data_IF_113395395036
#
_entry.id   IF_113395395036
#
_cell.length_a   1.000
_cell.length_b   1.000
_cell.length_c   1.000
_cell.angle_alpha   90.00
_cell.angle_beta   90.00
_cell.angle_gamma   90.00
#
_symmetry.space_group_name_H-M   'P 1'
#
loop_
_entity.id
_entity.type
_entity.pdbx_description
1 polymer ?
#
# COMPACT_ATOMS: atom_id res chain seq x y z
N UNK A 1 -24.15 -3.10 23.77
CA UNK A 1 -24.09 -3.43 22.27
C UNK A 1 -24.88 -2.83 21.40
N UNK A 2 -24.31 -2.32 20.78
CA UNK A 2 -25.08 -1.57 19.44
C UNK A 2 -26.07 -2.47 18.98
N UNK A 3 -27.29 -2.13 18.77
CA UNK A 3 -27.88 -2.66 17.46
C UNK A 3 -28.04 -2.49 16.28
N UNK A 4 -26.55 -1.80 15.90
CA UNK A 4 -26.31 -1.14 14.44
C UNK A 4 -24.89 -2.08 14.09
N UNK A 5 -24.68 -1.92 12.37
CA UNK A 5 -23.78 -3.09 11.82
C UNK A 5 -22.24 -2.09 12.51
N UNK A 6 -21.39 -2.96 12.42
CA UNK A 6 -20.11 -2.40 12.21
C UNK A 6 -19.64 -1.02 11.63
N UNK A 7 -18.85 -0.61 11.82
CA UNK A 7 -18.08 0.46 11.21
C UNK A 7 -16.76 -0.05 11.02
N UNK A 8 -16.69 -0.08 9.81
CA UNK A 8 -15.18 -0.57 9.34
C UNK A 8 -14.22 0.57 8.57
N UNK A 9 -12.99 0.39 8.58
CA UNK A 9 -12.31 1.08 8.02
C UNK A 9 -11.48 -0.28 6.63
N UNK A 10 -11.52 0.23 5.50
CA UNK A 10 -10.70 -0.66 4.67
C UNK A 10 -9.54 0.22 4.09
N UNK A 11 -8.19 -0.31 4.17
CA UNK A 11 -7.43 0.20 3.19
C UNK A 11 -6.75 -0.88 2.32
N UNK A 12 -7.88 -0.69 1.08
CA UNK A 12 -7.61 -1.63 -0.32
C UNK A 12 -6.51 -1.03 -1.27
N UNK A 13 -5.53 -1.38 -0.88
CA UNK A 13 -4.37 -1.94 -1.24
C UNK A 13 -3.56 -2.90 -2.16
N UNK A 14 -3.04 -2.30 -3.06
CA UNK A 14 -2.39 -3.34 -4.45
C UNK A 14 -1.88 -4.59 -3.83
N UNK A 15 -0.96 -4.49 -2.67
CA UNK A 15 -0.16 -5.52 -2.46
C UNK A 15 -0.84 -6.08 -1.10
N UNK A 16 -1.69 -5.45 -0.20
CA UNK A 16 -2.17 -6.42 1.03
C UNK A 16 -3.64 -5.16 1.36
N UNK A 17 -4.59 -5.57 1.72
CA UNK A 17 -5.96 -5.36 2.22
C UNK A 17 -6.10 -5.33 3.56
N UNK A 18 -6.22 -4.57 4.29
CA UNK A 18 -6.53 -4.21 5.70
C UNK A 18 -7.97 -4.06 6.14
N UNK A 19 -8.66 -4.43 7.15
CA UNK A 19 -9.70 -4.19 7.64
C UNK A 19 -9.35 -3.98 9.31
N UNK A 20 -9.72 -2.67 9.08
CA UNK A 20 -10.17 -2.22 11.18
C UNK A 20 -11.40 -1.98 11.40
N UNK A 21 -11.33 -2.44 13.06
CA UNK A 21 -12.59 -1.80 13.95
C UNK A 21 -11.97 -1.13 14.82
N UNK A 22 -12.60 -0.09 15.43
CA UNK A 22 -12.37 0.64 16.51
C UNK A 22 -11.06 0.92 16.66
N UNK A 23 -9.85 0.58 15.63
CA UNK A 23 -8.48 1.12 15.99
C UNK A 23 -7.98 -0.49 15.74
N UNK A 24 -8.41 -1.45 15.91
CA UNK A 24 -8.06 -2.90 16.15
C UNK A 24 -7.86 -3.14 14.66
N UNK A 25 -7.00 -4.24 13.99
CA UNK A 25 -6.82 -4.69 12.57
C UNK A 25 -7.68 -5.89 13.00
N UNK A 26 -8.70 -6.70 12.36
CA UNK A 26 -9.76 -7.60 12.00
C UNK A 26 -8.88 -8.20 10.91
N UNK A 27 -8.68 -7.87 10.03
CA UNK A 27 -8.29 -8.78 8.95
C UNK A 27 -7.06 -7.93 8.37
N UNK A 28 -5.65 -8.79 8.02
CA UNK A 28 -4.66 -8.34 7.10
C UNK A 28 -4.32 -9.43 5.93
N UNK A 29 -4.74 -9.22 4.72
CA UNK A 29 -4.54 -10.27 3.85
C UNK A 29 -4.08 -9.45 2.47
N UNK A 30 -3.09 -10.35 1.85
CA UNK A 30 -2.37 -9.95 0.59
C UNK A 30 -3.81 -9.95 -0.78
N UNK A 31 -3.77 -8.81 -1.25
CA UNK A 31 -4.74 -8.38 -2.65
C UNK A 31 -4.27 -9.54 -3.49
N UNK A 32 -4.23 -10.63 -3.73
CA UNK A 32 -4.30 -11.60 -4.54
C UNK A 32 -5.40 -13.10 -4.57
N UNK A 33 -5.47 -13.08 -5.82
CA UNK A 33 -6.82 -14.04 -5.66
C UNK A 33 -6.32 -15.00 -6.95
N UNK A 34 -7.00 -16.52 -6.51
CA UNK A 34 -6.16 -17.98 -7.49
C UNK A 34 -7.87 -17.98 -8.11
N UNK A 35 -7.93 -18.13 -9.11
CA UNK A 35 -8.83 -17.75 -10.38
C UNK A 35 -8.65 -19.72 -11.13
N UNK A 36 -9.99 -20.36 -10.91
CA UNK A 36 -10.00 -21.36 -12.21
C UNK A 36 -10.53 -20.56 -13.86
N UNK A 37 -9.37 -21.08 -14.59
CA UNK A 37 -9.98 -20.11 -15.82
C UNK A 37 -10.69 -20.19 -17.18
N UNK A 38 -11.04 -22.00 -16.99
CA UNK A 38 -12.09 -22.76 -17.22
C UNK A 38 -13.67 -22.14 -16.63
N UNK A 39 -13.11 -22.32 -15.46
CA UNK A 39 -15.13 -22.34 -14.93
C UNK A 39 -15.17 -20.84 -14.32
N UNK A 40 -14.07 -19.93 -14.71
CA UNK A 40 -14.23 -18.47 -14.38
C UNK A 40 -14.90 -18.25 -12.70
N UNK A 41 -14.15 -19.36 -11.97
CA UNK A 41 -14.26 -19.45 -10.08
C UNK A 41 -13.43 -19.32 -9.31
N UNK A 42 -13.47 -18.09 -8.52
CA UNK A 42 -12.27 -17.96 -7.22
C UNK A 42 -12.22 -19.12 -6.53
N UNK A 43 -10.98 -19.70 -6.52
CA UNK A 43 -10.38 -20.89 -5.93
C UNK A 43 -9.97 -20.45 -4.43
N UNK A 44 -9.34 -19.44 -4.22
CA UNK A 44 -8.87 -18.97 -3.09
C UNK A 44 -8.69 -17.31 -3.04
N UNK A 45 -8.57 -17.02 -1.55
CA UNK A 45 -8.28 -15.32 -1.75
C UNK A 45 -7.05 -15.01 -0.88
N UNK A 46 -6.26 -14.09 -0.65
CA UNK A 46 -5.30 -13.52 0.25
C UNK A 46 -4.23 -14.97 0.57
N UNK A 47 -3.74 -15.08 1.79
CA UNK A 47 -2.70 -15.95 2.02
C UNK A 47 -2.63 -17.40 1.21
N UNK A 48 -4.01 -17.70 1.13
CA UNK A 48 -3.66 -19.27 0.92
C UNK A 48 -3.59 -19.02 -1.21
N UNK A 49 -4.25 -17.78 -1.14
CA UNK A 49 -4.22 -17.66 -3.01
C UNK A 49 -2.70 -16.93 -3.42
N UNK A 50 -2.09 -16.15 -2.56
CA UNK A 50 -0.90 -16.48 -2.67
C UNK A 50 0.32 -17.18 -2.19
N UNK A 51 -0.21 -18.50 -1.53
CA UNK A 51 1.16 -19.69 -1.75
C UNK A 51 0.77 -20.38 -2.86
N UNK A 52 -0.35 -20.45 -3.46
CA UNK A 52 -0.05 -20.92 -5.08
C UNK A 52 0.17 -19.96 -5.91
N UNK A 53 0.75 -18.85 -5.87
CA UNK A 53 1.71 -18.69 -6.47
C UNK A 53 2.92 -18.93 -6.99
N UNK A 54 2.87 -19.52 -8.44
CA UNK A 54 4.04 -20.35 -9.39
C UNK A 54 4.16 -21.34 -8.86
N UNK A 55 2.98 -22.18 -8.51
CA UNK A 55 2.75 -23.50 -8.02
C UNK A 55 1.24 -24.28 -8.49
N UNK A 56 0.91 -23.94 -9.38
CA UNK A 56 -0.50 -24.54 -9.49
C UNK A 56 -0.12 -24.65 -11.22
N UNK A 57 -1.32 -25.57 -12.02
CA UNK A 57 -1.02 -26.29 -13.20
C UNK A 57 -1.91 -24.60 -13.72
N UNK A 58 -1.60 -24.83 -14.96
CA UNK A 58 -2.17 -23.96 -16.13
C UNK A 58 -3.63 -23.33 -16.06
N UNK A 59 -4.55 -24.11 -15.50
CA UNK A 59 -6.11 -24.12 -15.07
C UNK A 59 -6.18 -22.95 -14.10
N UNK A 60 -5.32 -23.00 -13.10
CA UNK A 60 -5.30 -21.66 -12.11
C UNK A 60 -4.43 -20.71 -12.56
N UNK A 61 -4.89 -19.71 -12.33
CA UNK A 61 -4.10 -18.42 -12.41
C UNK A 61 -4.20 -17.13 -11.22
N UNK A 62 -3.14 -17.27 -10.58
CA UNK A 62 -2.91 -16.18 -9.35
C UNK A 62 -2.50 -14.94 -9.86
N UNK A 63 -3.12 -13.83 -9.32
CA UNK A 63 -3.12 -12.74 -9.65
C UNK A 63 -3.63 -11.62 -8.88
N UNK A 64 -3.38 -10.52 -9.18
CA UNK A 64 -3.81 -9.20 -8.30
C UNK A 64 -4.36 -8.68 -8.96
N UNK A 65 -6.07 -8.74 -8.51
CA UNK A 65 -7.24 -7.40 -8.68
C UNK A 65 -6.87 -6.13 -8.72
N UNK A 66 -5.70 -5.50 -8.67
CA UNK A 66 -5.50 -4.21 -8.17
C UNK A 66 -4.09 -3.91 -9.17
N UNK A 67 -3.77 -3.13 -9.44
CA UNK A 67 -2.47 -2.27 -10.19
C UNK A 67 -2.40 -1.06 -10.13
N UNK A 68 -1.36 -0.79 -9.28
CA UNK A 68 -0.79 0.27 -9.81
C UNK A 68 -1.97 1.69 -8.34
N UNK A 69 -2.57 0.53 -7.77
CA UNK A 69 -3.47 1.29 -6.64
C UNK A 69 -5.15 1.70 -7.36
N UNK A 70 -5.23 0.59 -8.43
CA UNK A 70 -6.72 1.17 -9.03
C UNK A 70 -7.40 -0.30 -9.14
N UNK A 71 -8.44 -0.49 -9.34
CA UNK A 71 -9.28 -1.56 -9.55
C UNK A 71 -9.06 -2.16 -11.16
N UNK A 72 -8.31 -3.11 -11.55
CA UNK A 72 -7.83 -3.52 -12.69
C UNK A 72 -9.08 -4.54 -13.16
N UNK A 73 -9.73 -5.28 -12.24
CA UNK A 73 -10.96 -6.36 -12.57
C UNK A 73 -11.72 -6.21 -11.39
N UNK A 74 -12.91 -5.51 -11.87
CA UNK A 74 -14.23 -5.07 -11.00
C UNK A 74 -14.80 -6.43 -10.39
N UNK A 75 -14.96 -7.77 -10.93
CA UNK A 75 -15.74 -8.10 -10.29
C UNK A 75 -15.07 -9.34 -9.47
N UNK A 76 -13.70 -9.20 -9.76
CA UNK A 76 -12.88 -10.18 -9.10
C UNK A 76 -12.67 -9.19 -7.95
N UNK A 77 -12.18 -7.84 -7.65
CA UNK A 77 -12.24 -7.40 -6.84
C UNK A 77 -13.56 -7.27 -5.75
N UNK A 78 -14.67 -7.04 -6.45
CA UNK A 78 -15.82 -6.90 -5.52
C UNK A 78 -15.91 -8.79 -4.79
N UNK A 79 -15.54 -9.38 -5.08
CA UNK A 79 -15.61 -11.15 -5.07
C UNK A 79 -14.82 -11.19 -3.66
N UNK A 80 -13.94 -10.48 -4.24
CA UNK A 80 -12.25 -10.89 -3.06
C UNK A 80 -12.79 -9.67 -1.71
N UNK A 81 -13.21 -8.40 -2.46
CA UNK A 81 -13.92 -7.55 -0.49
C UNK A 81 -15.23 -8.27 -0.11
N UNK A 82 -16.22 -9.04 -0.90
CA UNK A 82 -17.12 -9.51 -0.12
C UNK A 82 -16.63 -11.00 0.78
N UNK A 83 -15.46 -11.36 0.33
CA UNK A 83 -15.07 -11.89 1.23
C UNK A 83 -14.01 -11.82 2.68
N UNK A 84 -13.56 -11.00 2.37
CA UNK A 84 -12.91 -10.01 3.79
C UNK A 84 -13.68 -9.90 4.25
N UNK A 85 -14.76 -8.89 3.69
CA UNK A 85 -16.25 -8.33 4.85
C UNK A 85 -16.89 -9.11 5.28
N UNK A 86 -17.15 -10.62 4.63
CA UNK A 86 -17.70 -11.97 5.20
C UNK A 86 -16.77 -12.33 6.23
N UNK A 87 -15.68 -12.39 6.38
CA UNK A 87 -14.71 -12.85 7.32
C UNK A 87 -14.67 -12.47 8.56
N UNK A 88 -15.31 -10.81 8.49
CA UNK A 88 -14.80 -10.03 9.56
C UNK A 88 -16.14 -9.40 10.21
N UNK A 89 -16.97 -9.98 9.85
CA UNK A 89 -18.89 -9.44 9.88
C UNK A 89 -19.46 -11.17 10.56
N UNK A 90 -18.92 -11.92 10.32
CA UNK A 90 -19.53 -13.45 10.51
C UNK A 90 -20.21 -13.90 9.71
N UNK A 91 -20.78 -15.14 10.28
CA UNK A 91 -22.27 -15.75 8.84
C UNK A 91 -23.41 -14.96 8.85
N UNK A 92 -23.96 -14.58 9.87
CA UNK A 92 -24.78 -14.02 10.69
C UNK A 92 -24.87 -12.48 10.44
N UNK A 93 -25.45 -12.39 8.79
CA UNK A 93 -25.24 -10.95 8.41
C UNK A 93 -26.63 -10.32 8.37
N UNK A 94 -26.96 -10.19 9.74
CA UNK A 94 -27.77 -9.45 10.27
C UNK A 94 -28.03 -7.49 9.89
N UNK A 95 -26.99 -7.11 10.01
CA UNK A 95 -26.79 -5.40 10.25
C UNK A 95 -25.46 -5.69 8.94
N UNK A 96 -25.75 -5.09 8.05
CA UNK A 96 -24.33 -4.86 6.88
C UNK A 96 -23.64 -3.53 7.51
N UNK A 97 -21.87 -3.80 7.32
CA UNK A 97 -21.13 -2.79 8.07
C UNK A 97 -21.47 -1.10 7.41
N UNK A 98 -21.49 -0.49 8.25
CA UNK A 98 -21.12 0.78 7.08
C UNK A 98 -19.31 0.87 6.87
N UNK A 99 -18.48 1.62 5.94
CA UNK A 99 -17.71 1.55 5.63
C UNK A 99 -17.23 2.33 5.13
N UNK A 100 -15.76 3.11 5.40
CA UNK A 100 -14.97 3.89 4.71
C UNK A 100 -13.79 3.03 4.49
N UNK A 101 -14.02 3.37 3.01
CA UNK A 101 -12.31 2.84 2.23
C UNK A 101 -11.58 3.60 1.44
N UNK A 102 -10.38 3.79 1.33
CA UNK A 102 -9.45 4.10 1.21
C UNK A 102 -9.47 4.50 -0.64
N UNK A 103 -8.74 5.17 -1.12
CA UNK A 103 -8.49 5.58 -2.69
C UNK A 103 -7.41 6.14 -2.52
N UNK A 104 -6.24 5.93 -3.43
CA UNK A 104 -4.84 6.70 -3.86
C UNK A 104 -5.55 7.89 -4.36
N UNK A 105 -4.61 8.86 -4.25
CA UNK A 105 -4.89 10.56 -5.06
C UNK A 105 -4.91 10.46 -6.77
N UNK A 106 -5.48 11.54 -7.28
CA UNK A 106 -5.30 11.44 -8.70
C UNK A 106 -6.13 10.38 -9.39
N UNK A 107 -6.67 9.42 -8.63
CA UNK A 107 -8.03 8.62 -9.09
C UNK A 107 -9.03 9.28 -9.93
N UNK A 108 -9.61 9.14 -11.01
CA UNK A 108 -10.78 9.52 -12.13
C UNK A 108 -11.70 9.44 -11.19
N UNK A 109 -13.06 10.21 -11.73
CA UNK A 109 -13.91 9.93 -10.86
C UNK A 109 -14.86 8.17 -11.10
N UNK A 110 -14.11 7.58 -12.96
CA UNK A 110 -14.71 6.30 -12.97
C UNK A 110 -14.03 5.31 -11.87
N UNK A 111 -13.07 5.53 -11.59
CA UNK A 111 -12.07 4.87 -10.74
C UNK A 111 -12.60 4.60 -8.89
N UNK A 112 -12.64 6.27 -8.97
CA UNK A 112 -13.66 6.27 -7.65
C UNK A 112 -14.88 5.26 -7.63
N UNK A 113 -15.65 5.46 -8.78
CA UNK A 113 -17.49 4.93 -8.61
C UNK A 113 -17.14 3.09 -8.44
N UNK A 114 -15.73 2.47 -9.16
CA UNK A 114 -15.70 1.14 -9.53
C UNK A 114 -14.94 1.06 -7.80
N UNK A 115 -14.51 1.54 -7.19
CA UNK A 115 -14.16 1.21 -5.87
C UNK A 115 -15.73 1.15 -4.86
N UNK A 116 -16.50 2.29 -4.94
CA UNK A 116 -17.52 2.53 -4.30
C UNK A 116 -18.74 1.05 -4.76
N UNK A 117 -18.63 1.24 -6.00
CA UNK A 117 -19.68 0.23 -6.31
C UNK A 117 -18.97 -1.32 -5.69
N UNK A 118 -17.73 -1.62 -5.76
CA UNK A 118 -17.58 -3.12 -5.78
C UNK A 118 -18.16 -3.27 -4.19
N UNK A 119 -17.30 -1.72 -3.39
CA UNK A 119 -17.39 -2.23 -2.07
C UNK A 119 -18.97 -2.46 -1.32
N UNK A 120 -19.65 -1.28 -1.98
CA UNK A 120 -21.49 -1.73 -1.65
C UNK A 120 -21.51 -2.83 -2.13
N UNK A 121 -21.47 -3.64 -3.33
CA UNK A 121 -22.19 -4.85 -3.85
C UNK A 121 -21.33 -6.10 -2.73
N UNK A 122 -19.65 -5.71 -2.53
CA UNK A 122 -19.27 -6.69 -1.35
C UNK A 122 -20.33 -6.91 -0.14
N UNK A 123 -21.31 -6.31 0.09
CA UNK A 123 -22.69 -6.63 1.29
C UNK A 123 -21.97 -5.14 2.20
N UNK A 124 -21.93 -4.43 2.05
CA UNK A 124 -22.11 -2.91 2.68
C UNK A 124 -23.37 -2.67 2.72
N UNK A 125 -23.89 -1.35 3.77
CA UNK A 125 -24.93 -0.72 3.88
C UNK A 125 -24.65 0.74 3.31
N UNK A 126 -23.79 1.64 3.96
CA UNK A 126 -23.24 2.37 3.75
C UNK A 126 -21.77 2.72 3.11
N UNK A 127 -21.38 3.49 2.19
CA UNK A 127 -19.74 3.56 1.86
C UNK A 127 -19.29 4.87 1.79
N UNK A 128 -18.39 5.28 2.11
CA UNK A 128 -17.96 7.04 1.98
C UNK A 128 -15.76 6.20 2.04
N UNK A 129 -15.89 7.13 0.54
CA UNK A 129 -14.31 7.21 0.02
C UNK A 129 -13.18 8.01 1.30
N UNK A 130 -12.21 7.51 1.41
CA UNK A 130 -11.57 8.49 1.82
C UNK A 130 -9.81 8.65 0.93
N UNK A 131 -9.10 9.63 0.67
CA UNK A 131 -8.04 9.28 -0.04
C UNK A 131 -6.84 9.57 1.09
N UNK A 132 -6.28 8.18 0.54
CA UNK A 132 -5.02 7.56 1.52
C UNK A 132 -4.12 8.43 2.09
N UNK A 133 -3.12 9.38 1.91
CA UNK A 133 -2.82 10.24 2.85
C UNK A 133 -3.50 10.97 3.86
N UNK A 134 -4.68 11.10 3.91
CA UNK A 134 -5.56 11.90 4.68
C UNK A 134 -5.88 10.73 5.55
N UNK A 135 -6.09 9.97 5.79
CA UNK A 135 -6.59 8.27 5.96
C UNK A 135 -5.23 8.15 6.82
N UNK A 136 -3.81 7.91 6.34
CA UNK A 136 -2.90 7.74 6.86
C UNK A 136 -2.81 8.99 8.39
N UNK A 137 -2.78 9.98 7.76
CA UNK A 137 -2.50 10.80 8.86
C UNK A 137 -3.43 10.94 10.21
N UNK A 138 -4.93 10.70 9.65
CA UNK A 138 -5.41 10.42 10.81
C UNK A 138 -5.20 9.18 11.58
N UNK A 139 -4.70 8.27 11.01
CA UNK A 139 -4.34 7.36 11.57
C UNK A 139 -3.16 7.09 12.56
N UNK A 140 -1.76 8.04 12.04
CA UNK A 140 -1.00 8.52 12.83
C UNK A 140 -1.08 8.89 13.80
N UNK A 141 -2.29 9.78 13.98
CA UNK A 141 -2.73 11.05 14.87
C UNK A 141 -2.16 12.51 14.33
N UNK A 142 -1.79 12.53 13.63
CA UNK A 142 -1.41 14.51 13.23
C UNK A 142 -2.19 14.79 13.47
N UNK A 143 -2.29 16.62 13.98
CA UNK A 143 -2.93 17.36 14.29
C UNK A 143 -4.13 17.94 13.14
N UNK A 144 -4.24 17.43 11.92
CA UNK A 144 -5.09 17.50 10.56
C UNK A 144 -6.12 19.23 11.16
N UNK A 145 -6.94 18.70 11.74
CA UNK A 145 -7.80 19.89 12.23
C UNK A 145 -6.85 21.50 12.78
N UNK A 146 -5.71 22.14 12.93
CA UNK A 146 -5.13 22.87 12.92
C UNK A 146 -4.72 23.65 11.55
N UNK A 147 -4.57 24.79 11.72
CA UNK A 147 -4.15 25.94 10.81
C UNK A 147 -2.33 25.42 10.39
N UNK A 148 -1.80 24.12 11.09
CA UNK A 148 -0.74 24.01 10.83
C UNK A 148 -0.39 22.70 9.90
N UNK A 149 1.26 22.85 9.06
CA UNK A 149 1.17 22.04 8.00
C UNK A 149 1.80 20.55 8.59
N UNK A 150 1.15 19.36 8.35
CA UNK A 150 1.32 18.17 8.94
C UNK A 150 1.88 17.61 7.24
N UNK A 151 2.75 17.17 7.53
CA UNK A 151 3.11 16.40 5.81
C UNK A 151 3.14 14.48 6.02
N UNK A 152 2.61 13.77 4.97
CA UNK A 152 2.75 12.21 5.49
C UNK A 152 3.22 11.87 3.86
N UNK A 153 3.96 10.72 3.90
CA UNK A 153 4.53 9.96 3.00
C UNK A 153 4.13 8.70 3.27
N UNK A 154 2.97 7.93 1.75
CA UNK A 154 2.68 6.50 2.09
C UNK A 154 3.48 6.31 0.86
N UNK A 155 4.51 5.11 1.46
CA UNK A 155 5.43 4.57 0.39
C UNK A 155 4.34 3.04 0.10
N UNK A 156 3.43 2.91 -0.27
CA UNK A 156 2.77 1.49 -0.97
C UNK A 156 3.57 0.58 -1.65
N UNK A 157 2.64 -0.64 -1.66
CA UNK A 157 3.15 -1.42 -2.74
C UNK A 157 2.99 -1.05 -4.51
N UNK A 158 1.74 -0.41 -4.85
CA UNK A 158 1.68 -0.33 -5.91
C UNK A 158 2.37 1.71 -6.35
N UNK A 159 1.90 1.81 -5.26
CA UNK A 159 2.05 3.72 -5.44
C UNK A 159 2.81 4.06 -4.38
N UNK A 160 3.33 5.62 -4.32
CA UNK A 160 3.99 6.45 -3.66
C UNK A 160 3.06 7.62 -3.85
N UNK A 161 3.04 8.25 -2.47
CA UNK A 161 2.07 9.11 -2.49
C UNK A 161 2.55 10.06 -0.72
N UNK A 162 2.68 11.58 -1.54
CA UNK A 162 2.62 12.56 -0.65
C UNK A 162 1.43 13.68 -0.60
N UNK A 163 1.59 14.14 1.01
CA UNK A 163 0.24 15.14 1.00
C UNK A 163 0.77 16.16 2.26
N UNK A 164 0.59 17.25 1.53
CA UNK A 164 0.65 18.40 3.05
C UNK A 164 -1.21 18.36 3.11
N UNK A 165 -1.37 18.38 4.54
CA UNK A 165 -2.51 18.33 5.18
C UNK A 165 -2.84 19.67 6.42
N UNK A 166 -3.59 20.25 5.95
CA UNK A 166 -4.27 21.74 7.32
C UNK A 166 -5.65 21.61 7.64
N UNK A 167 -6.26 21.95 8.50
CA UNK A 167 -7.52 22.42 8.09
C UNK A 167 -8.50 21.11 7.92
N UNK A 168 -8.41 19.84 8.21
CA UNK A 168 -8.93 18.54 7.79
C UNK A 168 -8.36 18.12 6.40
N UNK A 169 -8.23 19.51 5.38
CA UNK A 169 -7.64 19.12 3.99
C UNK A 169 -6.51 18.92 3.69
N UNK A 170 -6.56 18.39 2.15
CA UNK A 170 -5.03 18.17 1.47
C UNK A 170 -4.82 19.42 1.01
N UNK A 171 -3.85 20.31 1.09
CA UNK A 171 -3.09 21.15 0.85
C UNK A 171 -2.30 21.31 -0.72
N UNK A 172 -1.16 20.42 -0.66
CA UNK A 172 -0.32 20.19 -1.70
C UNK A 172 0.00 19.01 -1.98
N UNK A 173 -0.22 17.72 -2.87
CA UNK A 173 -0.27 16.56 -3.03
C UNK A 173 0.30 16.22 -4.11
N UNK A 174 0.78 15.17 -4.63
CA UNK A 174 1.60 14.38 -5.48
C UNK A 174 1.62 12.75 -5.27
N UNK A 175 1.38 12.13 -6.55
CA UNK A 175 1.04 10.72 -6.22
C UNK A 175 2.20 9.97 -7.59
N UNK A 176 2.79 9.01 -7.17
CA UNK A 176 3.43 8.32 -8.82
C UNK A 176 2.92 6.75 -8.65
N UNK A 177 2.88 6.02 -9.20
CA UNK A 177 2.44 4.64 -9.69
C UNK A 177 4.02 3.47 -9.93
N UNK A 178 4.53 3.98 -8.80
CA UNK A 178 5.59 3.38 -8.23
C UNK A 178 6.12 3.13 -6.81
N UNK A 179 5.89 1.97 -6.38
CA UNK A 179 6.14 1.22 -4.79
C UNK A 179 7.19 0.14 -5.06
N UNK A 180 6.70 -0.49 -3.53
CA UNK A 180 7.41 -1.39 -3.18
C UNK A 180 7.54 -3.05 -4.67
N UNK A 181 6.45 -3.02 -5.46
CA UNK A 181 6.11 -3.87 -6.54
C UNK A 181 7.56 -3.36 -7.31
N UNK A 182 7.54 -2.67 -7.56
CA UNK A 182 8.51 -1.97 -8.76
C UNK A 182 10.02 -2.17 -8.78
N UNK A 183 10.46 -1.91 -6.93
CA UNK A 183 11.37 -2.71 -6.49
C UNK A 183 11.95 -3.86 -6.41
N UNK A 184 10.86 -4.75 -6.01
CA UNK A 184 10.58 -6.42 -6.54
C UNK A 184 11.15 -6.69 -8.12
N UNK A 185 10.91 -5.98 -8.95
CA UNK A 185 10.80 -5.87 -10.15
C UNK A 185 12.58 -5.39 -10.71
N UNK A 186 12.89 -4.56 -10.41
CA UNK A 186 14.35 -3.70 -10.36
C UNK A 186 15.28 -5.28 -9.86
N UNK A 187 15.01 -5.64 -8.57
CA UNK A 187 16.02 -6.77 -7.81
C UNK A 187 16.09 -8.01 -8.98
N UNK A 188 14.99 -8.02 -9.53
CA UNK A 188 14.85 -9.54 -10.45
C UNK A 188 15.51 -9.29 -12.12
N UNK A 189 15.63 -7.89 -12.09
CA UNK A 189 16.01 -7.00 -13.72
C UNK A 189 17.84 -7.53 -13.25
N UNK A 190 18.05 -6.95 -11.88
CA UNK A 190 19.64 -6.57 -11.68
C UNK A 190 20.36 -8.25 -11.38
N UNK A 191 19.24 -9.38 -10.45
CA UNK A 191 19.86 -10.53 -10.87
C UNK A 191 19.86 -11.11 -12.29
N UNK A 192 18.76 -10.89 -12.85
CA UNK A 192 18.75 -11.08 -14.29
C UNK A 192 20.12 -10.76 -15.50
N UNK A 193 20.50 -9.48 -14.91
CA UNK A 193 21.56 -8.69 -15.53
C UNK A 193 23.18 -9.08 -15.15
N UNK A 194 23.22 -9.34 -14.24
CA UNK A 194 24.55 -9.72 -13.02
C UNK A 194 24.75 -11.34 -13.05
N UNK A 195 23.52 -11.84 -13.07
CA UNK A 195 24.15 -13.12 -12.63
C UNK A 195 23.34 -14.45 -13.94
N UNK A 196 22.73 -13.84 -14.52
CA UNK A 196 22.01 -14.60 -15.86
C UNK A 196 21.06 -15.26 -14.76
N UNK A 197 20.46 -15.07 -13.85
CA UNK A 197 19.54 -15.58 -13.41
C UNK A 197 18.00 -15.22 -13.02
N UNK A 198 16.99 -16.38 -13.67
CA UNK A 198 15.92 -15.66 -13.54
C UNK A 198 15.23 -16.17 -12.10
N UNK A 199 14.57 -15.03 -11.07
CA UNK A 199 14.22 -15.06 -10.16
C UNK A 199 12.42 -14.84 -10.13
N UNK A 200 11.65 -16.00 -9.27
CA UNK A 200 10.37 -15.26 -9.44
C UNK A 200 9.76 -13.93 -8.39
N UNK A 201 8.84 -13.35 -8.70
CA UNK A 201 8.31 -12.35 -8.13
C UNK A 201 8.56 -12.26 -6.20
N UNK A 202 8.46 -13.39 -6.09
CA UNK A 202 8.13 -14.27 -4.65
C UNK A 202 9.75 -14.29 -3.89
N UNK A 203 10.78 -14.16 -4.67
CA UNK A 203 11.85 -14.52 -4.10
C UNK A 203 12.52 -13.24 -4.31
N UNK A 204 12.17 -12.26 -4.75
CA UNK A 204 12.92 -10.64 -5.49
C UNK A 204 12.08 -9.82 -3.98
N UNK A 205 10.92 -9.99 -3.99
CA UNK A 205 10.52 -9.63 -2.15
C UNK A 205 10.77 -10.19 -1.22
N UNK A 206 11.19 -11.29 -1.21
CA UNK A 206 11.62 -12.03 0.16
C UNK A 206 13.13 -11.78 0.06
N UNK A 207 13.75 -11.29 -0.55
CA UNK A 207 15.07 -10.49 -0.90
C UNK A 207 15.68 -8.88 -0.51
N UNK A 208 14.54 -8.64 -0.55
CA UNK A 208 13.99 -7.01 -0.64
C UNK A 208 13.46 -6.76 0.91
N UNK A 209 12.90 -7.99 1.30
CA UNK A 209 12.31 -7.89 3.08
C UNK A 209 13.30 -7.98 3.91
N UNK A 210 14.09 -8.69 3.76
CA UNK A 210 15.44 -9.62 4.64
C UNK A 210 16.46 -9.26 4.38
N UNK A 211 16.97 -8.17 3.46
CA UNK A 211 18.45 -7.97 3.46
C UNK A 211 18.35 -6.73 2.70
N UNK A 212 17.28 -6.16 2.21
CA UNK A 212 16.91 -4.64 1.55
C UNK A 212 17.22 -3.58 2.93
N UNK A 213 17.30 -2.61 1.62
CA UNK A 213 18.15 -0.92 2.37
C UNK A 213 17.96 -0.16 1.40
N UNK A 214 17.38 1.21 2.27
CA UNK A 214 17.74 2.54 1.01
C UNK A 214 18.66 3.20 0.74
N UNK A 215 19.89 2.48 1.62
CA UNK A 215 21.14 3.26 1.98
C UNK A 215 22.03 2.39 2.28
N UNK A 216 23.50 2.31 1.84
CA UNK A 216 24.65 1.42 2.61
C UNK A 216 24.05 1.53 4.20
N UNK A 217 24.56 0.61 4.62
CA UNK A 217 24.35 0.17 5.95
C UNK A 217 25.67 -0.02 6.48
N UNK A 218 26.16 -0.12 7.90
CA UNK A 218 27.21 -0.53 8.36
C UNK A 218 27.10 -2.30 8.73
N UNK A 219 26.02 -2.71 8.44
CA UNK A 219 26.02 -4.12 8.67
C UNK A 219 25.48 -4.47 7.13
N UNK A 220 26.32 -4.94 7.25
CA UNK A 220 26.12 -6.09 5.52
C UNK A 220 25.27 -7.19 5.82
N UNK A 221 24.02 -7.41 5.44
CA UNK A 221 23.34 -9.01 5.31
C UNK A 221 23.63 -9.60 4.04
N UNK A 222 23.31 -11.20 4.46
CA UNK A 222 23.03 -11.89 2.78
C UNK A 222 21.83 -12.53 3.08
N UNK A 223 21.91 -13.08 1.83
CA UNK A 223 20.76 -14.39 1.40
C UNK A 223 21.31 -15.41 0.50
N UNK A 224 20.78 -16.28 0.80
CA UNK A 224 20.87 -17.27 -0.85
C UNK A 224 19.46 -17.47 -1.30
N UNK A 225 19.51 -17.06 -2.60
CA UNK A 225 18.32 -17.27 -3.48
C UNK A 225 18.47 -18.19 -4.53
N UNK A 226 17.70 -18.98 -4.71
CA UNK A 226 17.66 -19.95 -6.30
C UNK A 226 17.02 -19.33 -7.04
N UNK A 227 17.28 -19.63 -8.25
CA UNK A 227 16.60 -19.01 -9.73
C UNK A 227 17.00 -19.97 -11.05
N UNK A 228 16.50 -19.97 -11.93
CA UNK A 228 16.91 -20.56 -12.98
C UNK A 228 17.81 -19.80 -14.02
N UNK A 229 18.99 -20.30 -14.47
CA UNK A 229 20.21 -20.11 -14.97
C UNK A 229 19.72 -19.75 -16.37
N UNK A 230 19.79 -18.80 -16.96
CA UNK A 230 19.52 -18.38 -18.48
C UNK A 230 19.65 -19.56 -19.81
N UNK A 231 20.86 -19.84 -19.33
CA UNK A 231 21.51 -20.57 -20.51
C UNK A 231 21.32 -21.86 -20.53
N UNK A 232 21.70 -22.38 -19.18
CA UNK A 232 21.30 -24.11 -18.98
C UNK A 232 19.55 -24.21 -18.47
N UNK A 233 19.16 -23.36 -18.55
CA UNK A 233 17.46 -24.42 -18.15
C UNK A 233 17.43 -24.19 -16.30
N UNK A 234 18.40 -24.84 -16.05
CA UNK A 234 18.70 -25.60 -14.77
C UNK A 234 18.55 -24.34 -13.17
N UNK A 235 18.35 -25.19 -11.70
CA UNK A 235 18.06 -23.91 -10.85
C UNK A 235 20.12 -24.54 -10.28
N UNK A 236 19.72 -22.84 -10.47
CA UNK A 236 21.41 -22.06 -9.40
C UNK A 236 21.02 -21.55 -8.33
N UNK A 237 22.00 -21.94 -7.67
CA UNK A 237 22.05 -20.64 -6.36
C UNK A 237 23.04 -19.80 -6.47
N UNK A 238 22.68 -18.37 -5.78
CA UNK A 238 23.18 -17.25 -5.76
C UNK A 238 23.30 -16.60 -4.21
N UNK A 239 24.06 -16.36 -4.13
CA UNK A 239 24.20 -15.41 -2.64
C UNK A 239 24.17 -14.01 -3.10
N UNK A 240 23.19 -13.02 -2.54
CA UNK A 240 23.00 -11.50 -2.55
C UNK A 240 23.43 -10.68 -1.60
N UNK A 241 23.97 -9.65 -1.75
CA UNK A 241 24.08 -8.48 -0.19
C UNK A 241 23.54 -7.84 0.05
N UNK A 242 23.69 -6.69 0.72
CA UNK A 242 22.59 -5.57 1.11
C UNK A 242 23.38 -4.20 0.10
N UNK A 243 24.49 -4.69 -0.25
CA UNK A 243 24.85 -3.21 -1.30
C UNK A 243 24.31 -3.83 -2.38
N UNK A 244 24.25 -4.61 -2.69
CA UNK A 244 23.50 -5.32 -4.61
C UNK A 244 22.08 -4.79 -4.42
N UNK A 245 21.35 -4.97 -3.17
CA UNK A 245 20.10 -5.03 -3.19
C UNK A 245 19.91 -3.01 -3.25
N UNK A 246 20.70 -2.34 -2.52
CA UNK A 246 20.98 -0.63 -2.64
C UNK A 246 20.94 -0.46 -3.72
N UNK A 247 22.00 -1.10 -4.60
CA UNK A 247 22.85 -0.60 -6.46
C UNK A 247 20.89 -0.83 -6.69
N UNK A 248 20.60 -2.11 -6.45
CA UNK A 248 19.60 -2.42 -7.67
C UNK A 248 18.45 -1.18 -7.85
N UNK A 249 18.05 -0.68 -6.34
CA UNK A 249 16.90 -0.08 -6.16
C UNK A 249 17.11 1.00 -6.02
N UNK A 250 18.21 1.76 -6.40
CA UNK A 250 18.76 3.10 -6.34
C UNK A 250 17.67 4.57 -7.12
N UNK A 251 17.44 3.65 -8.73
CA UNK A 251 16.45 4.29 -9.43
C UNK A 251 15.14 4.75 -9.44
N UNK A 252 14.75 3.51 -8.80
CA UNK A 252 13.06 3.10 -8.46
C UNK A 252 13.17 4.36 -6.85
N UNK A 253 13.86 4.69 -6.03
CA UNK A 253 13.90 5.21 -5.03
C UNK A 253 13.96 6.37 -5.45
N UNK A 254 14.45 6.80 -6.39
CA UNK A 254 15.26 8.39 -6.68
C UNK A 254 13.75 8.30 -7.95
N UNK A 255 12.93 7.78 -8.15
CA UNK A 255 11.67 8.11 -8.96
C UNK A 255 10.78 8.49 -7.91
N UNK A 256 10.70 8.01 -6.46
CA UNK A 256 9.63 7.67 -5.85
C UNK A 256 10.04 8.99 -5.04
N UNK A 257 10.94 9.45 -5.10
CA UNK A 257 11.23 10.84 -4.02
C UNK A 257 11.01 12.04 -4.95
N UNK A 258 11.15 12.17 -6.13
CA UNK A 258 10.77 13.06 -6.89
C UNK A 258 9.30 13.53 -6.75
N UNK A 259 8.20 12.89 -6.46
CA UNK A 259 6.69 13.30 -6.20
C UNK A 259 7.00 13.54 -4.90
N UNK A 260 7.96 13.21 -4.14
CA UNK A 260 7.45 13.69 -2.56
C UNK A 260 8.42 15.39 -2.67
N UNK A 261 9.75 15.25 -3.24
CA UNK A 261 9.73 17.02 -3.92
C UNK A 261 8.95 17.28 -4.38
N UNK A 262 8.20 16.96 -5.76
CA UNK A 262 7.43 18.24 -5.86
C UNK A 262 5.90 18.75 -5.13
N UNK A 263 5.59 17.60 -3.77
CA UNK A 263 4.67 18.53 -2.81
C UNK A 263 5.90 19.75 -2.40
N UNK A 264 6.67 19.35 -1.68
CA UNK A 264 7.53 20.26 -0.79
C UNK A 264 7.34 21.39 -1.69
N UNK A 265 8.03 21.40 -3.10
CA UNK A 265 7.90 22.89 -3.89
C UNK A 265 6.72 23.71 -4.22
N UNK A 266 5.64 22.92 -3.96
CA UNK A 266 4.45 23.55 -4.29
C UNK A 266 3.26 23.44 -2.65
N UNK A 267 3.94 23.44 -1.77
CA UNK A 267 3.61 23.78 -0.38
C UNK A 267 3.77 24.86 0.25
N UNK A 268 2.65 25.85 0.33
CA UNK A 268 2.87 27.57 0.73
C UNK A 268 3.86 27.65 1.80
N UNK A 269 4.92 28.88 2.08
CA UNK A 269 5.77 28.96 2.57
C UNK A 269 5.57 28.77 4.46
N UNK A 270 4.36 29.03 4.64
CA UNK A 270 3.81 28.88 6.32
C UNK A 270 3.94 27.76 6.74
N UNK A 271 3.21 26.52 5.74
CA UNK A 271 3.33 25.45 5.70
C UNK A 271 4.60 24.50 5.49
N UNK A 272 5.32 25.45 4.54
CA UNK A 272 6.68 24.73 4.81
C UNK A 272 7.45 24.63 5.88
N UNK A 273 7.52 25.97 6.28
CA UNK A 273 8.04 25.99 8.11
C UNK A 273 7.68 25.10 8.29
N UNK A 274 6.28 24.94 8.95
CA UNK A 274 5.95 23.79 9.85
C UNK A 274 6.43 22.53 9.74
N UNK A 275 7.07 22.21 7.98
CA UNK A 275 7.24 21.17 7.85
C UNK A 275 8.40 21.01 8.25
N UNK A 276 9.21 21.42 7.84
CA UNK A 276 10.92 21.72 8.27
C UNK A 276 11.28 21.69 9.59
N UNK A 277 10.14 21.87 10.93
CA UNK A 277 10.35 21.73 11.88
C UNK A 277 9.67 20.88 12.12
N UNK A 278 8.64 19.95 12.10
CA UNK A 278 7.70 18.79 12.25
C UNK A 278 8.85 17.51 11.80
N UNK A 279 9.02 18.00 10.24
CA UNK A 279 9.25 16.82 9.58
C UNK A 279 8.25 16.39 8.85
N UNK A 280 8.29 15.16 8.09
CA UNK A 280 7.64 14.21 7.37
C UNK A 280 7.09 12.63 7.59
N UNK A 281 5.80 12.42 8.15
CA UNK A 281 5.80 10.86 8.73
C UNK A 281 5.76 10.14 7.27
N UNK A 282 6.47 8.99 7.92
CA UNK A 282 6.56 7.89 6.71
C UNK A 282 5.52 6.99 7.09
N UNK A 283 4.57 6.22 5.73
CA UNK A 283 3.60 5.03 6.08
C UNK A 283 4.02 4.12 4.88
N UNK A 284 3.33 3.09 5.40
CA UNK A 284 3.03 1.96 3.77
C UNK A 284 4.44 1.02 3.85
N UNK A 285 3.95 -0.38 3.35
CA UNK A 285 4.82 -1.33 3.99
C UNK A 285 6.05 -0.98 3.08
N UNK A 286 6.49 -0.22 1.98
CA UNK A 286 8.10 0.01 1.63
C UNK A 286 8.80 1.17 2.26
N UNK A 287 8.01 2.07 3.72
CA UNK A 287 8.94 2.75 4.42
C UNK A 287 9.47 1.57 5.15
N UNK A 288 9.14 0.33 5.74
CA UNK A 288 10.23 -0.40 6.12
C UNK A 288 11.29 -0.74 5.73
N UNK A 289 11.53 -0.30 4.12
CA UNK A 289 13.00 -0.77 4.07
C UNK A 289 14.00 -0.14 4.87
N UNK A 290 14.99 -0.31 5.71
CA UNK A 290 16.14 -0.34 6.52
C UNK A 290 16.48 1.18 5.74
N UNK A 291 17.01 1.85 6.85
CA UNK A 291 17.19 3.40 6.53
C UNK A 291 16.95 4.51 5.57
N UNK A 292 14.67 4.08 5.07
CA UNK A 292 14.45 4.73 4.68
C UNK A 292 13.95 6.05 5.13
N UNK A 293 13.95 6.42 6.19
CA UNK A 293 13.69 7.96 7.08
C UNK A 293 15.23 8.20 6.69
N UNK A 294 16.37 7.99 7.17
CA UNK A 294 17.32 8.46 6.90
C UNK A 294 17.67 8.71 4.70
N UNK A 295 17.45 8.31 4.37
CA UNK A 295 17.65 8.12 2.52
C UNK A 295 16.68 9.50 2.60
N UNK A 296 15.46 9.60 2.56
CA UNK A 296 14.46 10.63 2.96
C UNK A 296 14.66 11.66 3.23
N UNK A 297 15.16 11.58 4.27
CA UNK A 297 16.15 12.99 4.89
C UNK A 297 16.89 13.56 4.48
N UNK A 298 17.80 13.18 3.80
CA UNK A 298 19.15 13.32 2.91
C UNK A 298 18.56 13.44 1.60
N UNK A 299 17.68 13.08 1.10
CA UNK A 299 17.08 13.68 -0.18
C UNK A 299 16.34 14.60 -0.34
N UNK A 300 15.42 14.98 0.79
CA UNK A 300 14.71 15.96 0.29
C UNK A 300 15.22 17.38 2.05
N UNK A 301 16.02 17.09 2.49
CA UNK A 301 16.33 17.95 3.80
C UNK A 301 15.38 18.17 4.51
N UNK A 302 14.26 17.19 5.05
CA UNK A 302 12.98 17.73 5.35
C UNK A 302 13.13 16.12 6.73
N UNK A 303 12.93 16.06 7.77
CA UNK A 303 13.39 15.14 8.85
C UNK A 303 12.25 13.76 8.65
N UNK A 304 12.56 13.12 8.23
CA UNK A 304 11.19 12.00 7.99
C UNK A 304 11.29 10.49 8.95
N UNK A 305 10.10 10.60 9.82
CA UNK A 305 9.55 9.44 10.54
C UNK A 305 9.04 8.72 10.41
N UNK A 306 9.32 7.63 10.65
CA UNK A 306 8.70 6.14 10.42
C UNK A 306 7.39 5.72 11.33
N UNK A 307 6.24 5.95 11.04
CA UNK A 307 5.40 5.50 12.01
C UNK A 307 4.72 4.81 12.60
N UNK A 308 4.38 4.55 13.45
CA UNK A 308 4.76 3.42 14.58
C UNK A 308 4.06 1.96 14.08
N UNK A 309 3.08 2.25 13.55
CA UNK A 309 2.47 1.03 12.85
C UNK A 309 2.28 1.50 11.22
N UNK A 310 3.42 1.27 10.30
CA UNK A 310 3.04 2.11 9.35
C UNK A 310 2.34 1.20 8.56
N UNK A 311 1.97 0.17 7.95
CA UNK A 311 1.21 -0.75 7.43
C UNK A 311 -0.14 -0.96 7.92
N UNK A 312 -0.37 -0.42 8.85
CA UNK A 312 -1.47 -0.36 9.43
C UNK A 312 -2.77 1.23 9.73
N UNK A 313 -1.68 2.23 10.03
CA UNK A 313 -1.78 3.37 10.27
C UNK A 313 -3.16 3.93 9.38
N UNK A 314 -3.00 3.68 7.42
CA UNK A 314 -4.25 4.00 7.13
C UNK A 314 -5.67 3.05 7.37
N UNK A 315 -5.72 1.94 7.29
CA UNK A 315 -7.01 1.39 7.92
C UNK A 315 -7.59 1.95 9.45
N UNK A 316 -6.34 2.52 9.98
CA UNK A 316 -6.82 3.19 11.20
C UNK A 316 -7.70 4.22 11.06
N UNK A 317 -6.81 4.81 10.40
CA UNK A 317 -7.02 6.38 10.25
C UNK A 317 -8.70 6.05 8.88
N UNK A 318 -9.15 5.25 8.49
CA UNK A 318 -10.26 5.05 7.69
C UNK A 318 -11.07 4.46 8.69
N UNK A 319 -11.06 3.83 9.42
CA UNK A 319 -11.76 3.37 10.72
C UNK A 319 -12.67 4.56 11.42
N UNK A 320 -11.02 5.93 12.19
CA UNK A 320 -11.52 6.40 12.58
C UNK A 320 -12.14 8.09 11.84
N UNK A 321 -12.09 7.84 10.57
CA UNK A 321 -12.67 8.79 9.56
C UNK A 321 -14.15 8.96 9.68
N UNK A 322 -15.02 7.51 10.14
CA UNK A 322 -16.19 7.23 10.00
C UNK A 322 -16.66 8.44 10.94
N UNK A 323 -15.49 8.06 12.13
CA UNK A 323 -16.65 9.20 13.61
C UNK A 323 -16.21 10.06 13.50
N UNK A 324 -15.74 10.92 12.44
CA UNK A 324 -15.08 12.14 12.01
C UNK A 324 -15.79 12.82 10.47
N UNK A 325 -16.99 12.10 10.16
CA UNK A 325 -17.53 12.68 8.38
C UNK A 325 -17.99 13.66 8.96
N UNK A 326 -18.71 14.20 9.74
CA UNK A 326 -18.94 15.63 9.66
C UNK A 326 -17.85 16.72 9.71
N UNK A 327 -16.71 16.47 9.79
CA UNK A 327 -15.76 17.75 9.87
C UNK A 327 -15.16 17.02 8.47
N UNK A 328 -14.92 15.81 7.87
CA UNK A 328 -14.58 15.72 6.77
C UNK A 328 -15.44 15.88 5.84
N UNK A 329 -16.87 15.64 5.45
CA UNK A 329 -17.46 15.59 4.79
C UNK A 329 -17.19 16.64 3.37
N UNK A 330 -16.03 18.02 3.32
CA UNK A 330 -16.10 18.61 2.25
C UNK A 330 -14.69 18.14 1.78
N UNK A 331 -14.15 17.39 2.41
CA UNK A 331 -12.87 17.18 2.17
C UNK A 331 -12.50 15.46 0.92
N UNK A 332 -13.94 15.06 1.80
CA UNK A 332 -14.14 13.72 1.10
C UNK A 332 -14.48 13.22 -0.22
N UNK A 333 -13.69 12.39 -1.06
CA UNK A 333 -13.94 12.23 -2.51
C UNK A 333 -15.24 12.04 -2.65
N UNK A 334 -15.91 12.74 -3.88
CA UNK A 334 -17.25 12.53 -4.15
C UNK A 334 -17.71 11.35 -4.89
N UNK A 335 -18.55 10.65 -5.32
CA UNK A 335 -18.75 9.55 -5.76
C UNK A 335 -19.89 10.14 -7.23
#
# INVERSE_FOLDING_TARGET
>A
MALFGKDLGIDLGTVNTLICEDGEILLHEPTVVAIDIEELKIVDVGHSAREMDGRVPEAIEVSRPLREGVIADFEITHRMLGHFIEKVSGPARLFKPRIMITVPLGVTSVERRAVHEATLQAGSREVHLIQEPLAAAIGVGLPIATPSGNMVVNLGGGVTQAAVIAMSGIVAADATRIGGLRIDEAISHYVRKKYGLIIGSRTAEEAKIRIGAATTQDEERTIEIQGQDQVTGLPRPITLTTGEIVEAIQETLNLMVASIRKVLERTPPELASDIIDRGMVICGGTALLRGMDKWLTRETGVPAYLAEEPVACIAKGAAKGLTMLDRLRRNLPQV
#
